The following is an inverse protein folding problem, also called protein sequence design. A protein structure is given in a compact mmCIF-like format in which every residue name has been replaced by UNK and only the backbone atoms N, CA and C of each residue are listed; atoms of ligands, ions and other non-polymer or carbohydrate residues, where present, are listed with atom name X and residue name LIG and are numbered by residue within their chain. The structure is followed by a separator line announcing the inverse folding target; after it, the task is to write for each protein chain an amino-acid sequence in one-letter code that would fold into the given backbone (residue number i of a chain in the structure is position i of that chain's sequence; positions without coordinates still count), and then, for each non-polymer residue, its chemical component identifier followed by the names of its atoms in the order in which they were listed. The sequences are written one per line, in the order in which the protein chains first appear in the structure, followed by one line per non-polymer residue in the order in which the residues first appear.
data_IF_891126973754
#
_entry.id   IF_891126973754
#
_cell.length_a   1.000
_cell.length_b   1.000
_cell.length_c   1.000
_cell.angle_alpha   90.00
_cell.angle_beta   90.00
_cell.angle_gamma   90.00
#
_symmetry.space_group_name_H-M   'P 1'
#
loop_
_entity.id
_entity.type
_entity.pdbx_description
1 polymer ?
#
# COMPACT_ATOMS: atom_id res chain seq x y z
N UNK A 1 27.73 -28.67 32.64
CA UNK A 1 27.76 -27.44 31.76
C UNK A 1 26.47 -26.29 32.26
N UNK A 2 26.51 -25.38 31.62
CA UNK A 2 26.32 -24.43 32.75
C UNK A 2 25.14 -23.71 31.98
N UNK A 3 24.00 -23.13 32.56
CA UNK A 3 22.63 -22.11 32.90
C UNK A 3 22.04 -22.08 31.21
N UNK A 4 21.24 -23.04 31.85
CA UNK A 4 19.80 -22.44 30.69
C UNK A 4 19.27 -20.64 31.37
N UNK A 5 19.90 -20.04 30.52
CA UNK A 5 19.14 -18.91 30.94
C UNK A 5 18.07 -18.59 30.44
N UNK A 6 17.25 -18.51 31.76
CA UNK A 6 15.68 -17.80 31.83
C UNK A 6 15.31 -17.23 30.90
N UNK A 7 14.58 -17.36 29.73
CA UNK A 7 14.36 -15.99 28.50
C UNK A 7 13.43 -15.42 29.21
N UNK A 8 14.09 -13.88 29.33
CA UNK A 8 13.50 -12.75 29.21
C UNK A 8 11.44 -12.69 29.09
N UNK A 9 10.59 -12.82 29.90
CA UNK A 9 9.31 -12.15 28.95
C UNK A 9 8.98 -10.65 29.08
N UNK A 10 9.97 -10.09 29.00
CA UNK A 10 9.89 -8.41 28.68
C UNK A 10 11.54 -8.49 27.47
N UNK A 11 11.43 -7.19 26.35
CA UNK A 11 12.22 -7.04 25.62
C UNK A 11 13.09 -6.12 26.48
N UNK A 12 14.43 -6.31 26.51
CA UNK A 12 15.37 -5.62 27.18
C UNK A 12 15.70 -4.28 26.42
N UNK A 13 16.09 -3.55 27.19
CA UNK A 13 17.11 -1.74 26.73
C UNK A 13 17.60 -2.09 25.27
N UNK A 14 18.53 -2.73 25.42
CA UNK A 14 19.17 -3.21 23.95
C UNK A 14 18.60 -3.59 22.67
N UNK A 15 17.43 -4.60 23.03
CA UNK A 15 16.33 -4.78 21.90
C UNK A 15 15.69 -3.73 21.73
N UNK A 16 15.14 -2.76 22.72
CA UNK A 16 14.77 -1.60 22.33
C UNK A 16 15.33 -0.31 21.41
N UNK A 17 16.44 -0.24 21.85
CA UNK A 17 17.73 0.62 20.96
C UNK A 17 18.09 -0.29 19.65
N UNK A 18 17.83 -1.56 19.42
CA UNK A 18 18.14 -1.59 18.28
C UNK A 18 16.79 -1.64 17.28
N UNK A 19 15.71 -1.82 17.64
CA UNK A 19 14.52 -1.72 17.23
C UNK A 19 14.58 0.18 16.87
N UNK A 20 14.86 0.99 17.56
CA UNK A 20 15.11 2.19 17.38
C UNK A 20 16.17 2.83 16.54
N UNK A 21 17.08 1.74 16.28
CA UNK A 21 18.39 2.15 15.76
C UNK A 21 18.00 1.89 14.31
N UNK A 22 17.13 0.78 13.92
CA UNK A 22 16.85 -0.32 12.64
C UNK A 22 15.47 0.88 12.11
N UNK A 23 14.22 1.09 12.94
CA UNK A 23 13.59 2.10 12.60
C UNK A 23 14.03 3.76 12.19
N UNK A 24 15.33 3.98 12.23
CA UNK A 24 15.85 5.35 11.93
C UNK A 24 16.44 5.18 10.48
N UNK A 25 16.94 3.77 10.13
CA UNK A 25 17.08 3.59 9.09
C UNK A 25 16.53 3.44 7.99
N UNK A 26 14.93 2.93 8.33
CA UNK A 26 13.94 2.89 7.55
C UNK A 26 12.62 3.98 7.88
N UNK A 27 12.77 4.62 7.94
CA UNK A 27 11.45 5.76 8.16
C UNK A 27 10.08 5.61 7.44
N UNK A 28 10.15 5.29 6.27
CA UNK A 28 9.24 4.97 6.36
C UNK A 28 8.09 3.18 6.20
N UNK A 29 8.93 2.62 6.84
CA UNK A 29 9.14 1.37 7.97
C UNK A 29 8.25 1.52 8.95
N UNK A 30 8.90 1.87 9.57
CA UNK A 30 8.73 2.91 11.33
C UNK A 30 7.39 3.18 11.05
N UNK A 31 6.89 4.66 9.90
CA UNK A 31 5.82 5.09 9.61
C UNK A 31 4.67 4.15 9.63
N UNK A 32 4.86 3.08 8.64
CA UNK A 32 3.67 1.99 8.59
C UNK A 32 3.15 3.20 7.02
N UNK A 33 4.07 3.73 5.94
CA UNK A 33 3.45 4.01 5.01
C UNK A 33 3.61 3.08 3.43
N UNK A 34 4.56 1.93 4.05
CA UNK A 34 4.60 1.34 2.47
C UNK A 34 3.07 0.33 2.86
N UNK A 35 2.56 0.84 1.86
CA UNK A 35 0.54 0.40 1.61
C UNK A 35 0.99 -0.55 0.37
N UNK A 36 1.84 -0.17 -0.67
CA UNK A 36 1.64 -0.63 -2.17
C UNK A 36 2.26 -2.22 -2.31
N UNK A 37 1.81 -2.89 -3.05
CA UNK A 37 2.07 -4.31 -3.06
C UNK A 37 3.60 -4.81 -2.95
N UNK A 38 4.15 -4.29 -3.40
CA UNK A 38 5.84 -4.78 -3.39
C UNK A 38 6.70 -3.89 -1.86
N UNK A 39 5.67 -3.05 -1.46
CA UNK A 39 5.91 -2.14 -0.23
C UNK A 39 5.55 -3.02 0.68
N UNK A 40 4.63 -3.85 0.62
CA UNK A 40 4.29 -5.07 1.48
C UNK A 40 5.28 -6.35 1.58
N UNK A 41 5.87 -6.68 0.57
CA UNK A 41 7.23 -7.19 0.48
C UNK A 41 7.92 -6.81 0.93
N UNK A 42 8.13 -5.54 1.03
CA UNK A 42 9.56 -5.30 1.63
C UNK A 42 9.44 -5.09 2.94
N UNK A 43 8.58 -4.31 3.64
CA UNK A 43 7.79 -4.49 4.93
C UNK A 43 8.00 -5.86 5.35
N UNK A 44 7.50 -6.56 4.99
CA UNK A 44 7.58 -8.28 5.29
C UNK A 44 9.14 -8.51 5.72
N UNK A 45 9.96 -8.54 4.53
CA UNK A 45 11.07 -8.65 4.63
C UNK A 45 12.53 -8.02 5.59
N UNK A 46 11.71 -6.52 6.13
CA UNK A 46 12.18 -5.77 7.39
C UNK A 46 12.18 -5.83 8.44
N UNK A 47 10.49 -6.93 8.42
CA UNK A 47 10.58 -7.59 10.02
C UNK A 47 11.15 -8.50 10.02
N UNK A 48 11.11 -9.48 9.20
CA UNK A 48 11.57 -11.00 9.54
C UNK A 48 13.52 -10.62 9.86
N UNK A 49 13.90 -9.75 8.89
CA UNK A 49 15.15 -9.19 9.05
C UNK A 49 15.88 -8.62 10.97
N UNK A 50 14.91 -7.84 11.15
CA UNK A 50 14.59 -7.09 12.50
C UNK A 50 14.30 -8.43 13.75
N UNK A 51 13.54 -8.89 13.34
CA UNK A 51 13.15 -9.87 14.21
C UNK A 51 14.46 -10.98 14.28
N UNK A 52 15.58 -11.78 12.90
CA UNK A 52 16.34 -12.07 12.96
C UNK A 52 17.46 -11.35 13.91
N UNK A 53 17.82 -9.82 14.06
CA UNK A 53 18.92 -9.39 14.66
C UNK A 53 18.10 -9.71 16.46
N UNK A 54 17.11 -9.31 16.73
CA UNK A 54 16.75 -8.86 18.11
C UNK A 54 16.70 -10.36 18.54
N UNK A 55 16.53 -11.60 17.84
CA UNK A 55 16.48 -12.71 18.45
C UNK A 55 17.62 -13.45 18.72
N UNK A 56 18.46 -12.92 18.14
CA UNK A 56 20.17 -13.00 18.88
C UNK A 56 20.74 -12.28 19.29
N UNK A 57 19.77 -11.12 20.68
CA UNK A 57 20.46 -10.50 21.28
C UNK A 57 20.31 -11.38 22.88
N UNK A 58 21.45 -11.34 23.45
CA UNK A 58 21.61 -12.45 24.64
C UNK A 58 20.98 -11.47 25.53
N UNK A 59 20.33 -12.91 26.57
CA UNK A 59 19.01 -12.38 27.26
C UNK A 59 18.04 -11.48 27.25
N UNK A 60 17.45 -11.15 26.11
CA UNK A 60 16.40 -10.71 25.41
C UNK A 60 15.07 -11.66 25.14
N UNK A 61 14.06 -11.05 24.90
CA UNK A 61 13.11 -12.15 24.81
C UNK A 61 12.87 -12.37 23.37
N UNK A 62 12.20 -13.54 22.94
CA UNK A 62 12.38 -14.08 21.44
C UNK A 62 10.84 -14.23 20.85
N UNK A 63 10.63 -13.11 19.67
CA UNK A 63 9.32 -13.70 19.24
C UNK A 63 9.70 -13.60 17.20
N UNK A 64 8.47 -14.01 16.94
CA UNK A 64 8.49 -13.81 15.52
C UNK A 64 8.13 -12.57 14.91
N UNK A 65 8.53 -12.12 13.52
CA UNK A 65 8.57 -10.78 12.45
C UNK A 65 6.70 -10.05 13.27
N UNK A 66 5.71 -10.78 13.52
CA UNK A 66 4.43 -10.31 13.69
C UNK A 66 4.50 -10.12 14.92
N UNK A 67 5.13 -11.05 16.55
CA UNK A 67 5.28 -10.66 17.34
C UNK A 67 5.99 -9.32 17.86
N UNK A 68 6.92 -8.49 16.60
CA UNK A 68 7.98 -7.32 16.52
C UNK A 68 7.08 -6.32 15.93
N UNK A 69 5.96 -6.32 15.09
CA UNK A 69 5.66 -5.49 14.72
C UNK A 69 4.25 -4.90 15.23
N UNK A 70 3.60 -6.08 16.05
CA UNK A 70 3.07 -5.80 17.44
C UNK A 70 3.34 -5.32 18.30
N UNK A 71 4.68 -5.73 18.94
CA UNK A 71 5.78 -4.66 19.93
C UNK A 71 5.76 -3.27 19.39
N UNK A 72 5.92 -2.86 18.04
CA UNK A 72 6.38 -1.55 17.72
C UNK A 72 4.98 -0.64 17.65
N UNK A 73 4.38 -1.41 17.41
CA UNK A 73 2.42 -0.95 17.36
C UNK A 73 2.26 -0.16 18.45
N UNK A 74 2.20 -1.19 19.81
CA UNK A 74 1.77 -0.73 21.22
C UNK A 74 3.21 0.07 21.97
N UNK A 75 4.04 -0.05 21.39
CA UNK A 75 4.97 1.18 21.73
C UNK A 75 5.03 2.35 21.21
N UNK A 76 4.72 2.28 20.00
CA UNK A 76 4.13 3.41 19.45
C UNK A 76 2.55 3.87 19.47
N UNK A 77 1.91 3.47 20.21
CA UNK A 77 0.38 3.87 20.66
C UNK A 77 0.61 4.18 22.79
N UNK A 78 1.97 3.96 23.06
CA UNK A 78 2.40 3.90 24.91
C UNK A 78 3.02 5.35 23.95
N UNK A 79 3.51 5.73 23.51
CA UNK A 79 4.29 6.78 23.01
C UNK A 79 3.29 8.11 22.98
N UNK A 80 2.27 7.88 21.80
CA UNK A 80 1.33 8.71 21.36
C UNK A 80 0.76 9.22 23.01
N UNK A 81 0.14 8.48 23.86
CA UNK A 81 -0.66 8.53 24.95
C UNK A 81 0.19 9.12 25.82
N UNK A 82 1.94 9.24 26.01
CA UNK A 82 2.35 9.91 26.61
C UNK A 82 3.04 10.97 26.50
N UNK A 83 3.14 11.68 25.47
CA UNK A 83 3.46 12.69 24.38
C UNK A 83 1.89 13.54 25.01
N UNK A 84 0.94 13.10 24.27
CA UNK A 84 -0.44 14.21 24.64
C UNK A 84 -0.64 14.36 26.69
N UNK A 85 -0.30 13.01 27.27
CA UNK A 85 -0.69 13.30 29.23
C UNK A 85 0.70 14.36 29.34
N UNK A 86 1.80 14.44 28.75
CA UNK A 86 2.81 15.86 28.84
C UNK A 86 2.05 17.22 27.85
N UNK A 87 1.73 16.69 27.52
CA UNK A 87 0.95 17.91 26.95
C UNK A 87 -0.02 18.70 27.14
N UNK A 88 -0.77 17.78 27.78
CA UNK A 88 -2.05 18.27 28.87
C UNK A 88 -1.75 18.82 30.00
N UNK A 89 -0.77 18.09 30.79
CA UNK A 89 -0.29 18.80 32.45
C UNK A 89 0.72 20.23 31.47
N UNK A 90 1.49 20.38 30.43
CA UNK A 90 1.94 21.76 30.29
C UNK A 90 0.68 23.20 30.38
N UNK A 91 -0.53 22.52 29.90
CA UNK A 91 -1.88 23.15 29.38
C UNK A 91 -2.41 23.34 31.30
N UNK A 92 -1.54 23.35 32.18
CA UNK A 92 -2.55 23.27 33.57
C UNK A 92 -2.80 22.34 34.28
N UNK A 93 -3.59 21.30 33.69
CA UNK A 93 -3.79 20.72 33.99
C UNK A 93 -3.63 19.45 34.81
N UNK A 94 -3.89 19.51 36.34
CA UNK A 94 -3.76 19.01 37.82
C UNK A 94 -3.66 17.15 37.60
N UNK A 95 -2.69 16.49 36.73
CA UNK A 95 -2.50 15.32 36.24
C UNK A 95 -1.87 14.96 37.55
N UNK A 96 -1.90 13.84 38.02
CA UNK A 96 -0.63 13.15 38.42
C UNK A 96 1.00 12.64 38.06
N UNK A 97 1.97 12.88 38.80
CA UNK A 97 3.32 13.27 38.13
C UNK A 97 3.81 12.35 36.51
N UNK A 98 3.78 12.49 35.89
CA UNK A 98 3.67 11.66 34.11
C UNK A 98 5.69 11.95 34.28
N UNK A 99 5.75 10.81 34.04
CA UNK A 99 7.39 10.65 33.84
C UNK A 99 7.79 11.01 32.67
N UNK A 100 8.66 12.53 32.46
CA UNK A 100 9.42 12.69 31.02
C UNK A 100 9.77 11.41 30.43
N UNK A 101 9.45 11.98 28.84
CA UNK A 101 10.29 11.21 27.73
C UNK A 101 11.59 10.09 28.08
N UNK A 102 12.01 9.43 28.14
CA UNK A 102 13.34 8.35 27.87
C UNK A 102 14.03 9.31 26.66
N UNK A 103 15.46 8.63 26.71
CA UNK A 103 15.97 9.17 25.23
C UNK A 103 15.18 8.33 23.98
N UNK A 104 15.54 7.01 24.15
CA UNK A 104 14.76 5.89 23.38
C UNK A 104 13.33 6.91 22.70
N UNK A 105 12.18 7.47 24.14
CA UNK A 105 11.48 7.71 23.21
C UNK A 105 11.60 8.76 22.54
N UNK A 106 12.13 9.61 23.03
CA UNK A 106 12.68 11.27 22.40
C UNK A 106 12.78 10.82 20.86
N UNK A 107 13.75 9.57 20.53
CA UNK A 107 14.29 9.35 19.38
C UNK A 107 13.37 8.75 18.58
N UNK A 108 12.72 7.76 19.05
CA UNK A 108 11.62 7.30 18.08
C UNK A 108 10.11 8.66 17.59
N UNK A 109 10.16 9.46 18.78
CA UNK A 109 9.51 10.95 18.50
C UNK A 109 9.98 11.37 17.09
N UNK A 110 11.00 11.48 16.95
CA UNK A 110 12.16 12.04 16.14
C UNK A 110 11.63 11.70 14.65
N UNK A 111 11.71 10.07 14.46
CA UNK A 111 11.63 9.40 13.28
C UNK A 111 10.14 9.44 13.07
N UNK A 112 9.11 9.34 13.77
CA UNK A 112 8.14 9.60 13.41
C UNK A 112 7.30 10.82 12.90
N UNK A 113 8.23 11.90 13.01
CA UNK A 113 7.63 13.21 12.24
C UNK A 113 6.49 13.71 13.47
N UNK A 114 6.19 14.79 12.96
CA UNK A 114 5.45 15.99 14.00
C UNK A 114 4.25 15.17 13.57
N UNK A 115 3.55 14.99 12.71
CA UNK A 115 2.32 14.38 12.38
C UNK A 115 2.05 13.27 13.04
N UNK A 116 3.20 12.51 14.08
CA UNK A 116 2.47 11.38 14.85
C UNK A 116 2.05 12.07 16.02
N UNK A 117 2.22 13.55 16.20
CA UNK A 117 1.40 13.96 17.94
C UNK A 117 0.33 14.24 17.80
N UNK A 118 -0.33 14.69 16.91
CA UNK A 118 -1.78 14.67 16.53
C UNK A 118 -2.55 13.00 16.73
N UNK A 119 -3.23 13.52 18.14
CA UNK A 119 -4.14 12.59 18.45
C UNK A 119 -5.02 13.53 18.21
N UNK A 120 -6.05 12.97 17.21
CA UNK A 120 -7.51 13.20 16.96
C UNK A 120 -8.38 12.96 18.25
N UNK A 121 -8.25 13.02 19.16
CA UNK A 121 -9.30 13.29 20.44
C UNK A 121 -10.42 13.38 19.75
N UNK A 122 -11.14 12.05 19.91
CA UNK A 122 -12.47 12.02 19.84
C UNK A 122 -13.14 12.64 20.80
N UNK A 123 -13.83 13.83 20.83
CA UNK A 123 -14.56 14.52 21.83
C UNK A 123 -15.68 13.84 22.30
N UNK A 124 -15.77 12.85 23.78
CA UNK A 124 -16.65 12.43 23.94
C UNK A 124 -17.75 13.42 24.69
N UNK A 125 -18.53 13.62 23.60
CA UNK A 125 -20.16 14.08 24.29
C UNK A 125 -20.60 13.41 25.02
N UNK A 126 -20.23 13.98 26.27
CA UNK A 126 -21.00 13.48 27.73
C UNK A 126 -22.37 14.77 27.28
N UNK A 127 -23.97 14.16 27.03
CA UNK A 127 -25.20 14.34 26.61
C UNK A 127 -25.42 15.09 27.97
N UNK A 128 -25.77 16.38 28.66
CA UNK A 128 -26.47 16.14 29.74
C UNK A 128 -27.48 16.34 29.53
N UNK A 129 -29.22 15.80 30.28
CA UNK A 129 -30.14 15.57 30.11
C UNK A 129 -30.97 16.93 30.02
N UNK A 130 -31.96 16.60 29.55
CA UNK A 130 -33.35 17.18 28.72
C UNK A 130 -33.84 18.39 29.56
N UNK A 131 -33.58 19.65 28.57
CA UNK A 131 -35.19 20.37 28.75
C UNK A 131 -35.73 20.26 27.73
N UNK A 132 -37.22 20.60 27.82
CA UNK A 132 -38.10 20.50 26.49
C UNK A 132 -38.75 21.92 26.45
N UNK A 133 -38.86 22.58 24.95
CA UNK A 133 -39.87 22.47 24.29
C UNK A 133 -39.72 23.24 22.93
N UNK A 134 -40.82 22.89 22.18
CA UNK A 134 -41.28 24.01 20.52
C UNK A 134 -42.15 24.56 21.01
N UNK A 135 -43.03 25.48 20.26
CA UNK A 135 -42.55 25.26 18.32
C UNK A 135 -42.50 26.13 17.59
N UNK A 136 -42.70 25.64 16.15
CA UNK A 136 -43.27 26.19 14.70
C UNK A 136 -43.23 27.09 13.89
N UNK A 137 -43.11 26.98 12.44
CA UNK A 137 -43.24 28.27 12.06
C UNK A 137 -41.51 28.64 11.15
N UNK A 138 -41.65 28.76 10.09
CA UNK A 138 -42.14 28.84 8.37
C UNK A 138 -41.17 28.24 7.44
N UNK A 139 -41.70 27.32 6.12
CA UNK A 139 -40.99 27.10 5.40
C UNK A 139 -41.52 27.80 4.25
N UNK A 140 -40.32 28.54 2.92
CA UNK A 140 -40.42 28.57 1.37
C UNK A 140 -38.89 29.23 1.21
N UNK A 141 -38.29 28.30 0.37
CA UNK A 141 -38.48 28.50 -1.20
C UNK A 141 -37.56 29.72 -1.56
N UNK A 142 -36.65 29.21 -2.95
CA UNK A 142 -36.30 30.09 -3.97
C UNK A 142 -35.67 29.01 -4.83
N UNK A 143 -36.07 28.65 -5.87
CA UNK A 143 -35.40 28.25 -7.23
C UNK A 143 -34.38 29.43 -7.38
N UNK A 144 -33.22 28.56 -8.20
CA UNK A 144 -32.41 28.06 -9.60
C UNK A 144 -31.39 28.27 -9.72
N UNK A 145 -30.98 28.18 -10.60
CA UNK A 145 -30.80 27.19 -12.49
C UNK A 145 -30.00 26.06 -12.41
N UNK A 146 -29.82 25.36 -13.36
CA UNK A 146 -28.79 24.68 -14.04
C UNK A 146 -28.75 25.20 -15.24
N UNK A 147 -27.70 25.56 -15.99
CA UNK A 147 -26.51 26.15 -17.17
C UNK A 147 -25.85 25.02 -17.60
N UNK A 148 -26.28 23.92 -18.48
CA UNK A 148 -26.27 23.08 -19.48
C UNK A 148 -25.68 23.19 -20.87
N UNK A 149 -24.59 23.81 -21.79
CA UNK A 149 -24.53 23.46 -22.83
C UNK A 149 -24.24 22.52 -23.19
N UNK A 150 -24.83 22.11 -24.56
CA UNK A 150 -24.39 20.70 -25.67
C UNK A 150 -24.22 21.41 -26.99
N UNK A 151 -23.22 21.13 -27.36
CA UNK A 151 -23.57 20.63 -29.21
C UNK A 151 -22.87 19.84 -29.66
N UNK A 152 -23.46 19.26 -30.86
CA UNK A 152 -24.12 18.49 -31.62
C UNK A 152 -22.61 18.15 -32.53
N UNK A 153 -22.09 16.98 -32.46
CA UNK A 153 -22.36 15.60 -33.56
C UNK A 153 -22.13 15.96 -35.23
N UNK A 154 -21.21 14.72 -35.35
CA UNK A 154 -21.09 14.00 -36.87
C UNK A 154 -20.73 13.11 -36.75
N UNK A 155 -21.02 11.81 -37.08
CA UNK A 155 -21.70 11.17 -38.20
C UNK A 155 -20.17 11.02 -39.21
N UNK A 156 -20.21 9.73 -39.01
CA UNK A 156 -19.97 8.42 -40.70
C UNK A 156 -19.94 7.47 -40.14
N UNK A 157 -20.34 6.48 -40.97
CA UNK A 157 -20.39 4.98 -40.78
C UNK A 157 -19.63 4.51 -41.36
N UNK A 158 -19.02 3.41 -41.40
CA UNK A 158 -18.73 2.35 -42.14
C UNK A 158 -18.68 0.77 -41.43
N UNK A 159 -19.79 0.06 -41.85
CA UNK A 159 -20.23 -1.51 -41.91
C UNK A 159 -19.00 -2.55 -42.18
N UNK A 160 -18.68 -3.71 -41.41
CA UNK A 160 -18.38 -4.45 -42.15
C UNK A 160 -19.07 -5.63 -40.65
N UNK A 161 -19.58 -6.70 -41.68
CA UNK A 161 -20.18 -7.79 -40.68
C UNK A 161 -19.86 -9.29 -41.37
N UNK A 162 -19.32 -10.44 -40.51
CA UNK A 162 -19.48 -11.88 -40.38
C UNK A 162 -19.77 -12.19 -39.48
N UNK A 163 -20.87 -12.79 -38.90
CA UNK A 163 -21.00 -14.16 -39.04
C UNK A 163 -20.55 -15.66 -38.36
N UNK A 164 -21.18 -16.14 -37.99
CA UNK A 164 -20.69 -17.53 -37.42
C UNK A 164 -21.64 -18.08 -35.80
N UNK A 165 -22.49 -18.73 -36.04
CA UNK A 165 -23.61 -19.14 -34.59
C UNK A 165 -23.15 -20.35 -34.12
N UNK A 166 -23.87 -21.09 -33.28
CA UNK A 166 -24.22 -22.26 -33.27
C UNK A 166 -23.38 -22.96 -31.96
N UNK A 167 -23.59 -23.69 -30.74
CA UNK A 167 -25.60 -23.76 -30.63
C UNK A 167 -25.19 -24.15 -29.10
N UNK A 168 -26.71 -24.78 -28.46
CA UNK A 168 -27.12 -25.08 -27.18
C UNK A 168 -26.28 -26.02 -25.97
N UNK A 169 -26.24 -25.77 -24.93
CA UNK A 169 -26.64 -26.83 -23.83
C UNK A 169 -27.22 -25.96 -22.84
N UNK A 170 -28.34 -26.56 -22.68
CA UNK A 170 -29.09 -25.80 -21.42
C UNK A 170 -28.85 -27.47 -20.56
N UNK A 171 -28.18 -27.13 -19.23
CA UNK A 171 -29.05 -27.75 -17.71
C UNK A 171 -29.72 -27.07 -16.67
N UNK A 172 -30.48 -28.07 -16.38
CA UNK A 172 -31.45 -27.03 -15.26
C UNK A 172 -31.48 -27.68 -14.05
N UNK A 173 -30.88 -27.18 -12.63
CA UNK A 173 -30.85 -28.05 -11.63
C UNK A 173 -32.36 -27.45 -10.87
N UNK A 174 -33.43 -28.42 -10.57
CA UNK A 174 -34.43 -28.01 -9.56
C UNK A 174 -33.75 -27.76 -8.06
N UNK A 175 -34.60 -26.78 -7.78
CA UNK A 175 -34.80 -26.66 -6.11
C UNK A 175 -36.15 -26.43 -5.21
N UNK A 176 -36.72 -27.68 -5.11
CA UNK A 176 -37.84 -28.07 -4.39
C UNK A 176 -38.55 -26.76 -3.04
N UNK A 177 -39.34 -26.30 -4.06
CA UNK A 177 -41.10 -26.42 -3.11
C UNK A 177 -41.08 -25.57 -2.05
N UNK A 178 -42.12 -24.76 -1.58
CA UNK A 178 -43.03 -24.68 -0.72
C UNK A 178 -42.35 -23.19 0.49
N UNK A 179 -42.88 -22.61 0.82
CA UNK A 179 -44.38 -22.20 0.40
C UNK A 179 -45.31 -20.90 1.06
N UNK A 180 -46.14 -20.00 0.37
CA UNK A 180 -46.47 -18.72 0.79
C UNK A 180 -47.59 -18.62 1.91
N UNK A 181 -47.33 -18.03 3.28
CA UNK A 181 -48.04 -17.85 4.09
C UNK A 181 -48.16 -16.78 4.33
N UNK A 182 -48.57 -15.53 4.20
CA UNK A 182 -48.62 -13.99 4.30
C UNK A 182 -49.45 -13.74 5.86
N UNK A 183 -48.74 -12.89 6.52
CA UNK A 183 -48.83 -12.67 7.53
C UNK A 183 -48.97 -11.26 7.78
N UNK A 184 -49.99 -10.57 8.43
CA UNK A 184 -50.02 -8.75 8.22
C UNK A 184 -49.71 -8.40 9.70
N UNK A 185 -48.62 -8.34 10.05
CA UNK A 185 -48.47 -7.40 11.46
C UNK A 185 -47.16 -6.43 11.74
N UNK A 186 -47.65 -5.50 12.04
CA UNK A 186 -47.21 -4.08 12.05
C UNK A 186 -45.58 -3.41 12.56
N UNK A 187 -45.63 -2.70 11.89
CA UNK A 187 -43.96 -2.14 12.30
C UNK A 187 -42.81 -2.85 12.40
N UNK A 188 -41.90 -3.45 11.04
CA UNK A 188 -40.64 -3.45 11.23
C UNK A 188 -40.18 -2.54 11.59
N UNK A 189 -39.22 -2.02 12.96
CA UNK A 189 -38.66 -0.72 13.24
C UNK A 189 -37.39 -0.68 11.94
N UNK A 190 -37.42 0.70 11.61
CA UNK A 190 -36.66 1.15 10.61
C UNK A 190 -34.86 0.28 10.98
N UNK A 191 -34.28 0.05 10.08
CA UNK A 191 -33.19 -0.73 10.53
C UNK A 191 -32.36 0.12 10.36
N UNK A 192 -32.17 1.50 11.97
CA UNK A 192 -31.27 2.30 11.94
C UNK A 192 -30.06 1.94 11.75
N UNK A 193 -29.05 3.12 10.97
CA UNK A 193 -27.72 2.38 10.21
C UNK A 193 -26.85 2.60 11.14
N UNK A 194 -26.45 0.71 11.01
CA UNK A 194 -26.20 0.31 12.64
C UNK A 194 -24.11 0.51 12.48
N UNK A 195 -23.92 1.62 11.17
CA UNK A 195 -22.49 2.09 11.10
C UNK A 195 -22.78 3.80 11.48
N UNK A 196 -22.18 4.27 12.07
CA UNK A 196 -22.18 5.32 12.76
C UNK A 196 -21.50 6.35 11.03
N UNK A 197 -22.19 7.65 10.46
CA UNK A 197 -21.62 8.11 9.60
C UNK A 197 -20.90 8.32 9.03
N UNK A 198 -19.65 8.74 10.14
CA UNK A 198 -18.12 9.31 10.21
C UNK A 198 -17.50 7.94 9.75
N UNK A 199 -18.04 7.10 9.84
CA UNK A 199 -17.19 5.64 9.79
C UNK A 199 -17.49 5.20 8.04
N UNK A 200 -18.67 5.30 7.83
CA UNK A 200 -19.41 5.12 6.34
C UNK A 200 -18.10 6.27 5.27
N UNK A 201 -18.25 7.72 5.98
CA UNK A 201 -17.52 8.68 5.20
C UNK A 201 -15.50 8.42 5.06
N UNK A 202 -15.28 7.54 6.42
CA UNK A 202 -13.92 7.47 6.59
C UNK A 202 -13.45 6.20 5.24
N UNK A 203 -14.56 4.94 5.64
CA UNK A 203 -13.95 3.91 4.32
C UNK A 203 -14.21 4.43 3.42
N UNK A 204 -15.42 5.31 2.57
CA UNK A 204 -15.18 5.64 1.28
C UNK A 204 -14.29 6.69 1.19
N UNK A 205 -13.57 7.35 1.98
CA UNK A 205 -12.26 8.32 1.89
C UNK A 205 -11.54 7.34 1.63
N UNK A 206 -10.97 6.38 2.23
CA UNK A 206 -10.07 4.95 2.30
C UNK A 206 -10.21 4.54 0.89
N UNK A 207 -11.16 3.90 0.40
CA UNK A 207 -12.03 3.52 -0.87
C UNK A 207 -11.60 4.46 -2.23
N UNK A 208 -11.61 5.44 -2.41
CA UNK A 208 -11.22 6.69 -3.23
C UNK A 208 -9.77 6.57 -2.87
N UNK A 209 -9.15 6.94 -1.72
CA UNK A 209 -7.38 7.24 -2.25
C UNK A 209 -7.02 6.01 -2.11
N UNK A 210 -7.44 4.40 -2.24
CA UNK A 210 -6.96 3.07 -2.40
C UNK A 210 -7.44 3.31 -4.42
N UNK A 211 -8.42 3.85 -5.05
CA UNK A 211 -8.36 3.57 -6.26
C UNK A 211 -7.79 4.75 -6.88
N UNK A 212 -7.44 6.19 -6.55
CA UNK A 212 -6.60 6.39 -7.01
C UNK A 212 -4.98 5.69 -6.94
N UNK A 213 -4.61 5.29 -6.32
CA UNK A 213 -3.61 4.14 -6.20
C UNK A 213 -3.35 3.58 -7.03
N UNK A 214 -4.74 2.56 -6.93
CA UNK A 214 -4.55 1.67 -7.82
C UNK A 214 -4.91 2.25 -9.39
N UNK A 215 -4.93 2.88 -9.94
CA UNK A 215 -5.00 3.89 -11.06
C UNK A 215 -3.66 4.27 -11.54
N UNK A 216 -2.80 4.88 -10.49
CA UNK A 216 -1.46 5.03 -10.67
C UNK A 216 -0.79 4.02 -10.73
N UNK A 217 -0.83 2.89 -10.01
CA UNK A 217 -0.23 1.61 -10.04
C UNK A 217 -0.51 0.44 -11.62
N UNK A 218 -1.44 0.57 -11.95
CA UNK A 218 -1.57 0.31 -13.54
C UNK A 218 -1.07 1.30 -14.26
N UNK A 219 -1.10 2.82 -13.92
CA UNK A 219 -0.34 3.51 -15.03
C UNK A 219 1.56 3.10 -15.24
N UNK A 220 1.68 3.27 -14.02
CA UNK A 220 3.28 2.45 -13.83
C UNK A 220 3.37 1.26 -14.43
N UNK A 221 2.41 0.28 -14.23
CA UNK A 221 2.50 -0.82 -14.29
C UNK A 221 2.38 -0.84 -16.21
N UNK A 222 1.58 -0.72 -16.83
CA UNK A 222 1.71 -0.29 -18.39
C UNK A 222 2.67 0.51 -18.72
N UNK A 223 3.38 1.32 -18.58
CA UNK A 223 4.54 2.14 -18.56
C UNK A 223 5.90 1.09 -18.99
N UNK A 224 6.19 0.56 -17.93
CA UNK A 224 6.68 -0.26 -16.91
C UNK A 224 6.49 -1.24 -18.44
N UNK A 225 5.74 -2.22 -18.74
CA UNK A 225 6.06 -3.11 -19.86
C UNK A 225 5.80 -2.75 -21.39
N UNK A 226 5.63 -1.26 -21.69
CA UNK A 226 6.02 -0.35 -22.98
C UNK A 226 7.70 -0.56 -23.03
N UNK A 227 8.14 0.05 -21.73
CA UNK A 227 9.66 0.32 -21.72
C UNK A 227 10.10 -1.04 -21.68
N UNK A 228 9.87 -1.78 -21.43
CA UNK A 228 10.47 -3.41 -21.41
C UNK A 228 10.55 -4.14 -22.99
N UNK A 229 9.35 -3.80 -23.53
CA UNK A 229 9.19 -4.12 -24.99
C UNK A 229 10.11 -3.52 -25.65
N UNK A 230 10.23 -2.06 -26.06
CA UNK A 230 11.18 -0.93 -26.20
C UNK A 230 12.69 -1.82 -26.27
N UNK A 231 12.99 -2.33 -24.67
CA UNK A 231 14.39 -2.80 -24.68
C UNK A 231 14.56 -4.24 -24.94
N UNK A 232 13.59 -5.10 -25.36
CA UNK A 232 13.40 -6.11 -26.19
C UNK A 232 13.89 -6.00 -27.67
N UNK A 233 13.00 -5.02 -28.47
CA UNK A 233 13.46 -4.17 -29.29
C UNK A 233 14.61 -3.86 -29.45
N UNK A 234 15.26 -3.04 -28.76
CA UNK A 234 16.87 -2.32 -28.52
C UNK A 234 17.95 -3.67 -28.60
N UNK A 235 17.28 -4.77 -28.15
CA UNK A 235 18.55 -6.07 -28.28
C UNK A 235 18.12 -7.23 -29.15
N UNK A 236 17.00 -7.07 -29.98
CA UNK A 236 17.23 -7.69 -31.34
C UNK A 236 18.05 -6.86 -32.32
N UNK A 237 17.65 -5.65 -32.36
CA UNK A 237 18.42 -4.64 -33.36
C UNK A 237 19.64 -4.76 -32.74
N UNK A 238 20.66 -4.81 -31.40
CA UNK A 238 21.90 -4.91 -31.18
C UNK A 238 21.89 -6.40 -31.62
N UNK A 239 21.52 -7.48 -31.32
CA UNK A 239 22.07 -8.94 -31.80
C UNK A 239 22.16 -8.63 -33.49
N UNK A 240 21.35 -8.01 -34.55
CA UNK A 240 21.65 -8.13 -35.44
C UNK A 240 22.84 -7.65 -36.58
N UNK A 241 22.87 -6.16 -35.53
CA UNK A 241 24.22 -5.36 -35.52
C UNK A 241 25.26 -6.54 -35.11
N UNK A 242 25.53 -7.25 -33.80
CA UNK A 242 26.62 -8.08 -33.91
C UNK A 242 26.25 -9.12 -35.25
N UNK A 243 25.34 -9.73 -35.44
CA UNK A 243 25.47 -10.88 -36.57
C UNK A 243 26.10 -10.34 -37.99
N UNK A 244 25.82 -9.21 -38.23
CA UNK A 244 26.11 -8.74 -39.07
C UNK A 244 27.70 -8.05 -39.03
N UNK A 245 28.42 -7.73 -37.93
CA UNK A 245 29.79 -7.45 -37.72
C UNK A 245 30.13 -8.59 -38.01
N UNK A 246 30.54 -9.54 -37.09
CA UNK A 246 30.46 -10.89 -37.58
C UNK A 246 30.90 -11.83 -38.88
N UNK A 247 29.83 -11.34 -39.44
CA UNK A 247 30.04 -11.83 -41.15
C UNK A 247 30.89 -10.89 -41.88
N UNK A 248 30.64 -9.24 -41.56
CA UNK A 248 32.10 -8.55 -41.91
C UNK A 248 33.30 -8.84 -41.83
N UNK A 249 33.41 -9.57 -40.26
CA UNK A 249 34.68 -9.71 -39.55
C UNK A 249 35.36 -10.79 -40.31
N UNK A 250 34.64 -11.73 -40.73
CA UNK A 250 34.82 -13.21 -41.53
C UNK A 250 35.54 -12.41 -43.71
N UNK A 251 33.87 -12.04 -43.90
CA UNK A 251 34.74 -11.38 -45.31
C UNK A 251 36.48 -10.72 -45.38
N UNK A 252 36.35 -10.24 -44.31
CA UNK A 252 37.71 -9.55 -43.91
C UNK A 252 39.10 -10.32 -43.90
N UNK A 253 38.76 -11.36 -43.13
CA UNK A 253 39.82 -12.59 -43.14
C UNK A 253 39.76 -13.38 -43.95
N UNK A 254 38.96 -13.96 -44.79
CA UNK A 254 39.16 -14.55 -46.32
C UNK A 254 39.89 -13.66 -47.42
N UNK A 255 39.63 -12.19 -47.49
CA UNK A 255 40.47 -11.32 -48.39
C UNK A 255 41.95 -11.04 -47.78
N UNK A 256 41.94 -10.94 -46.85
CA UNK A 256 43.39 -11.35 -45.98
C UNK A 256 44.04 -12.19 -46.38
N UNK A 257 43.73 -13.55 -45.82
CA UNK A 257 44.40 -14.76 -46.26
C UNK A 257 44.32 -15.35 -48.43
N UNK A 258 43.46 -14.39 -49.30
CA UNK A 258 43.98 -14.00 -50.73
C UNK A 258 44.70 -13.50 -50.72
N UNK A 259 45.15 -12.39 -50.29
CA UNK A 259 46.16 -11.31 -50.26
C UNK A 259 47.31 -12.19 -50.05
N UNK A 260 47.46 -12.33 -48.52
CA UNK A 260 48.71 -13.12 -48.45
C UNK A 260 49.02 -14.45 -49.05
N UNK A 261 48.00 -15.42 -49.44
CA UNK A 261 48.90 -16.73 -49.98
C UNK A 261 49.06 -15.70 -51.79
N UNK A 262 48.60 -15.04 -52.09
CA UNK A 262 49.08 -14.13 -53.29
C UNK A 262 50.58 -13.13 -53.31
N UNK A 263 50.55 -12.90 -52.33
CA UNK A 263 52.16 -12.19 -51.79
C UNK A 263 53.46 -13.72 -52.13
N UNK A 264 52.68 -14.03 -50.90
CA UNK A 264 53.53 -15.97 -50.84
C UNK A 264 54.11 -16.23 -52.63
N UNK A 265 52.86 -16.34 -53.54
CA UNK A 265 53.14 -17.13 -54.55
C UNK A 265 53.58 -15.91 -56.26
N UNK A 266 53.90 -14.44 -55.41
CA UNK A 266 54.42 -13.64 -56.34
C UNK A 266 55.87 -13.03 -55.62
N UNK A 267 56.74 -13.65 -54.76
CA UNK A 267 57.74 -14.05 -54.45
C UNK A 267 58.75 -14.92 -54.15
N UNK A 268 57.80 -16.51 -55.22
CA UNK A 268 58.48 -17.42 -55.33
C UNK A 268 58.57 -17.60 -56.85
N UNK A 269 58.03 -16.73 -57.28
CA UNK A 269 58.06 -16.63 -59.16
C UNK A 269 59.70 -15.67 -59.39
N UNK A 270 59.92 -14.81 -58.54
CA UNK A 270 61.49 -14.74 -58.75
C UNK A 270 62.26 -15.72 -58.36
#
# INVERSE_FOLDING_TARGET
MSEIKSQSRLVCYEQVKYIIDFMAQHVDFASGNLRSLEARHTSKRLWEELARMLNNCRGGTRKTSDGWSKYWSDFKNKLKKKVWLLKRKKAGSSLKSIRPLTILEKRALAILGPYYEKIKCRKRYNKPASIELHPEVKLESFHETIHVDSFSKTQNESNDRLSGGDDQSNDSAESSGGEYINENDSNTPDRQNIYPQWLIEVEKKRADAELIRAKAEERRALVSAKNAEAALLQAEALKRLADAASTQAEAIMRIANVLETRGQRDMLAL
#
